data_IF_694999416089
#
_entry.id   IF_694999416089
#
_cell.length_a   1.000
_cell.length_b   1.000
_cell.length_c   1.000
_cell.angle_alpha   90.00
_cell.angle_beta   90.00
_cell.angle_gamma   90.00
#
_symmetry.space_group_name_H-M   'P 1'
#
loop_
_entity.id
_entity.type
_entity.pdbx_description
1 polymer ?
#
# COMPACT_ATOMS: atom_id res chain seq x y z
N UNK A 1 -75.99 -8.50 -25.15
CA UNK A 1 -75.36 -9.89 -25.23
C UNK A 1 -74.04 -9.68 -24.89
N UNK A 2 -73.18 -9.69 -24.28
CA UNK A 2 -71.58 -9.39 -23.80
C UNK A 2 -70.55 -10.24 -24.47
N UNK A 3 -70.13 -9.88 -25.89
CA UNK A 3 -69.38 -11.06 -26.73
C UNK A 3 -67.83 -11.20 -25.61
N UNK A 4 -67.72 -12.31 -24.86
CA UNK A 4 -67.04 -12.33 -24.51
C UNK A 4 -65.73 -12.89 -25.82
N UNK A 5 -64.69 -12.33 -26.28
CA UNK A 5 -63.72 -13.06 -26.95
C UNK A 5 -62.75 -13.97 -26.01
N UNK A 6 -62.92 -14.96 -26.23
CA UNK A 6 -61.82 -16.35 -25.98
C UNK A 6 -60.50 -15.94 -25.64
N UNK A 7 -60.16 -15.49 -27.05
CA UNK A 7 -58.53 -14.71 -26.94
C UNK A 7 -58.71 -14.18 -26.38
N UNK A 8 -58.85 -12.88 -26.13
CA UNK A 8 -58.31 -11.91 -25.50
C UNK A 8 -57.83 -12.17 -23.57
N UNK A 9 -58.55 -13.60 -23.06
CA UNK A 9 -58.46 -13.70 -21.64
C UNK A 9 -57.49 -14.31 -21.91
N UNK A 10 -56.72 -15.40 -22.50
CA UNK A 10 -55.35 -16.58 -22.85
C UNK A 10 -54.31 -15.70 -22.99
N UNK A 11 -54.45 -14.67 -24.00
CA UNK A 11 -53.50 -13.40 -24.25
C UNK A 11 -53.20 -12.64 -22.54
N UNK A 12 -54.15 -12.09 -22.00
CA UNK A 12 -53.92 -11.53 -20.85
C UNK A 12 -53.46 -12.35 -19.79
N UNK A 13 -53.38 -13.20 -19.49
CA UNK A 13 -52.84 -14.48 -18.65
C UNK A 13 -51.43 -15.12 -19.12
N UNK A 14 -51.61 -14.73 -20.33
CA UNK A 14 -49.93 -15.19 -20.58
C UNK A 14 -48.97 -13.83 -20.47
N UNK A 15 -49.01 -12.65 -20.81
CA UNK A 15 -47.98 -12.04 -20.49
C UNK A 15 -47.69 -11.78 -19.25
N UNK A 16 -48.28 -11.91 -18.05
CA UNK A 16 -47.94 -11.85 -16.98
C UNK A 16 -46.56 -13.35 -15.99
N UNK A 17 -47.46 -13.98 -16.94
CA UNK A 17 -46.49 -15.35 -16.50
C UNK A 17 -45.12 -15.27 -17.28
N UNK A 18 -45.70 -14.68 -18.41
CA UNK A 18 -44.35 -14.36 -19.18
C UNK A 18 -43.33 -13.50 -18.34
N UNK A 19 -43.16 -12.38 -17.49
CA UNK A 19 -43.14 -11.17 -17.19
C UNK A 19 -42.33 -11.65 -15.54
N UNK A 20 -43.31 -12.32 -15.27
CA UNK A 20 -42.57 -13.30 -13.91
C UNK A 20 -41.52 -14.20 -13.98
N UNK A 21 -41.85 -15.00 -14.98
CA UNK A 21 -40.43 -16.03 -15.19
C UNK A 21 -39.45 -15.13 -15.83
N UNK A 22 -39.42 -14.25 -17.05
CA UNK A 22 -38.44 -13.34 -17.11
C UNK A 22 -37.62 -12.86 -15.74
N UNK A 23 -38.31 -12.18 -14.90
CA UNK A 23 -37.90 -11.62 -13.49
C UNK A 23 -37.56 -13.02 -12.54
N UNK A 24 -37.77 -13.71 -12.31
CA UNK A 24 -37.13 -14.94 -11.62
C UNK A 24 -36.00 -15.92 -12.45
N UNK A 25 -35.42 -15.73 -13.89
CA UNK A 25 -34.61 -15.80 -14.22
C UNK A 25 -33.62 -14.75 -14.08
N UNK A 26 -33.87 -13.82 -13.84
CA UNK A 26 -33.10 -12.46 -14.09
C UNK A 26 -32.59 -12.53 -12.16
N UNK A 27 -33.64 -12.33 -11.44
CA UNK A 27 -33.16 -12.87 -9.99
C UNK A 27 -32.17 -14.40 -9.83
N UNK A 28 -32.47 -14.79 -10.04
CA UNK A 28 -31.48 -16.03 -10.47
C UNK A 28 -30.08 -16.02 -11.11
N UNK A 29 -30.07 -14.92 -12.53
CA UNK A 29 -28.92 -14.44 -12.47
C UNK A 29 -28.04 -13.90 -11.56
N UNK A 30 -28.82 -12.70 -11.17
CA UNK A 30 -28.45 -11.79 -10.21
C UNK A 30 -27.23 -12.51 -8.95
N UNK A 31 -28.39 -13.61 -8.52
CA UNK A 31 -27.93 -14.36 -7.38
C UNK A 31 -26.77 -15.20 -7.60
N UNK A 32 -26.58 -15.86 -8.84
CA UNK A 32 -25.62 -16.77 -9.38
C UNK A 32 -24.24 -15.74 -9.62
N UNK A 33 -24.36 -14.60 -10.42
CA UNK A 33 -23.25 -13.55 -10.01
C UNK A 33 -22.88 -13.02 -8.70
N UNK A 34 -23.92 -13.10 -7.94
CA UNK A 34 -23.25 -12.49 -6.73
C UNK A 34 -22.66 -13.61 -6.01
N UNK A 35 -22.89 -15.21 -6.11
CA UNK A 35 -21.95 -15.69 -5.32
C UNK A 35 -20.69 -16.37 -6.47
N UNK A 36 -21.01 -16.54 -7.81
CA UNK A 36 -20.01 -16.82 -8.32
C UNK A 36 -18.35 -15.94 -8.36
N UNK A 37 -18.93 -14.84 -8.85
CA UNK A 37 -18.16 -13.73 -9.09
C UNK A 37 -17.29 -13.33 -7.88
N UNK A 38 -17.30 -13.04 -6.78
CA UNK A 38 -16.42 -13.39 -5.32
C UNK A 38 -15.74 -14.76 -5.05
N UNK A 39 -16.28 -15.73 -5.93
CA UNK A 39 -15.55 -17.12 -5.41
C UNK A 39 -14.12 -16.73 -6.72
N UNK A 40 -14.46 -16.69 -8.08
CA UNK A 40 -13.58 -16.48 -9.16
C UNK A 40 -12.78 -15.54 -8.68
N UNK A 41 -12.98 -14.20 -8.19
CA UNK A 41 -12.05 -13.06 -7.61
C UNK A 41 -11.21 -13.49 -6.58
N UNK A 42 -11.88 -13.98 -5.69
CA UNK A 42 -11.04 -14.90 -4.53
C UNK A 42 -9.93 -15.86 -5.11
N UNK A 43 -10.23 -16.42 -6.11
CA UNK A 43 -9.50 -17.42 -6.69
C UNK A 43 -8.29 -16.88 -7.59
N UNK A 44 -8.47 -15.95 -8.14
CA UNK A 44 -7.71 -15.19 -8.91
C UNK A 44 -6.69 -14.26 -8.23
N UNK A 45 -7.07 -13.86 -6.93
CA UNK A 45 -6.01 -12.74 -5.92
C UNK A 45 -5.55 -13.92 -5.26
N UNK A 46 -5.87 -14.97 -5.04
CA UNK A 46 -4.94 -16.20 -4.16
C UNK A 46 -3.89 -16.26 -5.13
N UNK A 47 -4.25 -16.95 -6.07
CA UNK A 47 -3.34 -17.09 -7.37
C UNK A 47 -2.42 -16.12 -7.98
N UNK A 48 -2.66 -14.87 -7.56
CA UNK A 48 -1.31 -13.34 -8.18
C UNK A 48 -0.72 -13.14 -6.99
N UNK A 49 -1.26 -13.49 -5.77
CA UNK A 49 -0.87 -12.49 -4.56
C UNK A 49 0.06 -13.76 -3.88
N UNK A 50 0.60 -15.19 -4.74
CA UNK A 50 1.37 -16.33 -3.43
C UNK A 50 2.30 -15.65 -3.98
N UNK A 51 3.84 -15.97 -3.25
CA UNK A 51 5.31 -15.46 -3.78
C UNK A 51 5.81 -16.68 -3.71
N UNK A 52 5.56 -17.36 -5.32
CA UNK A 52 6.22 -18.32 -5.65
C UNK A 52 7.05 -18.10 -6.83
N UNK A 53 8.24 -18.47 -6.75
CA UNK A 53 9.76 -18.13 -7.60
C UNK A 53 9.25 -18.66 -8.81
N UNK A 54 9.59 -17.19 -9.69
CA UNK A 54 9.60 -16.88 -10.96
C UNK A 54 8.49 -16.50 -11.92
N UNK A 55 7.29 -15.97 -10.66
CA UNK A 55 6.21 -15.34 -11.14
C UNK A 55 6.48 -13.82 -10.94
N UNK A 56 5.56 -12.70 -11.45
CA UNK A 56 5.74 -11.33 -11.63
C UNK A 56 5.44 -10.91 -10.16
N UNK A 57 4.64 -11.29 -9.45
CA UNK A 57 4.49 -10.99 -8.03
C UNK A 57 5.92 -10.99 -7.08
N UNK A 58 6.47 -12.32 -7.78
CA UNK A 58 8.06 -12.41 -6.88
C UNK A 58 8.97 -11.88 -7.12
N UNK A 59 9.29 -11.20 -8.64
CA UNK A 59 10.04 -10.33 -9.19
C UNK A 59 9.87 -9.07 -8.30
N UNK A 60 8.71 -8.48 -8.45
CA UNK A 60 8.14 -7.24 -7.90
C UNK A 60 7.87 -7.22 -6.17
N UNK A 61 8.20 -8.40 -5.69
CA UNK A 61 8.42 -8.41 -4.10
C UNK A 61 10.26 -8.71 -3.44
N UNK A 62 10.53 -8.93 -4.55
CA UNK A 62 12.30 -9.06 -4.72
C UNK A 62 13.07 -7.84 -4.98
N UNK A 63 12.47 -7.06 -6.08
CA UNK A 63 13.12 -5.82 -6.60
C UNK A 63 11.96 -5.20 -6.58
N UNK A 64 11.89 -4.36 -5.76
CA UNK A 64 10.68 -2.61 -5.43
C UNK A 64 11.35 -1.45 -6.70
N UNK A 65 10.67 -2.07 -7.83
CA UNK A 65 11.13 -0.68 -8.98
C UNK A 65 10.46 0.72 -8.58
N UNK A 66 9.72 0.96 -7.69
CA UNK A 66 9.00 2.00 -7.62
C UNK A 66 9.97 2.91 -6.57
N UNK A 67 10.33 4.11 -6.86
CA UNK A 67 11.40 4.95 -6.02
C UNK A 67 10.22 5.34 -5.08
N UNK A 68 10.88 4.54 -3.77
CA UNK A 68 10.68 5.35 -2.63
C UNK A 68 11.95 6.54 -2.07
N UNK A 69 10.61 7.66 -1.65
CA UNK A 69 11.65 8.99 -1.16
C UNK A 69 11.17 8.97 0.08
N UNK A 70 12.38 9.32 0.75
CA UNK A 70 12.59 9.39 2.18
C UNK A 70 13.07 11.46 2.31
N UNK A 71 12.24 11.83 3.17
CA UNK A 71 12.18 13.18 3.32
C UNK A 71 12.92 13.42 4.64
N UNK A 72 13.98 14.39 5.06
CA UNK A 72 14.44 14.34 5.92
C UNK A 72 14.72 15.64 6.20
N UNK A 73 13.78 15.95 7.34
CA UNK A 73 13.63 17.90 7.96
C UNK A 73 14.50 17.77 9.31
N UNK A 74 15.15 18.66 9.74
CA UNK A 74 15.86 19.17 10.57
C UNK A 74 15.52 20.69 11.49
N UNK A 75 15.42 20.24 12.77
CA UNK A 75 15.33 21.54 13.45
C UNK A 75 16.69 22.43 13.63
N UNK A 76 17.29 23.22 12.76
CA UNK A 76 18.23 24.17 13.34
C UNK A 76 18.05 24.98 14.12
N UNK A 77 18.92 24.66 15.53
CA UNK A 77 19.04 25.82 16.58
C UNK A 77 19.76 26.51 16.20
N UNK A 78 19.17 28.00 16.20
CA UNK A 78 19.36 29.70 15.58
C UNK A 78 20.40 30.05 17.18
N UNK A 79 20.07 29.84 18.68
CA UNK A 79 20.43 30.71 19.69
C UNK A 79 21.49 29.40 20.47
N UNK A 80 22.62 29.13 19.69
CA UNK A 80 23.53 27.76 20.57
C UNK A 80 23.99 28.39 21.75
N UNK A 81 24.76 29.52 22.12
CA UNK A 81 25.08 30.35 22.85
C UNK A 81 24.10 30.38 24.34
N UNK A 82 23.07 30.92 23.97
CA UNK A 82 21.95 30.64 25.28
C UNK A 82 21.48 29.04 25.65
N UNK A 83 21.34 28.60 24.28
CA UNK A 83 21.28 27.04 24.68
C UNK A 83 22.09 26.35 25.75
N UNK A 84 23.11 26.29 25.43
CA UNK A 84 24.55 25.59 25.87
C UNK A 84 24.27 26.55 27.83
N UNK A 85 24.09 27.74 27.87
CA UNK A 85 23.72 27.95 28.76
C UNK A 85 22.71 27.75 29.97
N UNK A 86 21.72 26.78 29.48
CA UNK A 86 20.24 25.96 29.72
C UNK A 86 19.39 27.10 29.24
N UNK A 87 19.24 28.30 28.44
CA UNK A 87 18.25 28.79 27.86
C UNK A 87 17.72 27.72 26.95
N UNK A 88 16.77 28.09 26.68
CA UNK A 88 15.39 27.75 25.95
C UNK A 88 15.67 27.47 24.48
N UNK A 89 15.99 26.28 24.00
CA UNK A 89 16.10 26.42 22.35
C UNK A 89 15.21 27.08 21.68
N UNK A 90 15.90 27.74 20.68
CA UNK A 90 15.21 28.46 19.37
C UNK A 90 15.47 27.66 18.25
N UNK A 91 14.58 27.23 17.08
CA UNK A 91 14.62 26.25 16.08
C UNK A 91 13.94 26.92 15.48
N UNK A 92 14.80 26.24 13.85
CA UNK A 92 13.87 26.60 12.43
C UNK A 92 13.92 25.27 11.84
N UNK A 93 12.77 24.82 11.27
CA UNK A 93 12.85 24.04 10.27
C UNK A 93 13.59 24.07 8.82
N UNK A 94 14.77 23.44 8.55
CA UNK A 94 15.70 23.32 7.86
C UNK A 94 15.24 21.97 6.50
N UNK A 95 14.79 21.87 5.34
CA UNK A 95 14.83 20.98 4.42
C UNK A 95 13.51 21.66 3.42
N UNK A 96 13.29 20.08 2.61
CA UNK A 96 13.45 18.42 3.21
C UNK A 96 14.94 18.35 2.20
N UNK A 97 15.52 17.72 2.58
CA UNK A 97 16.61 16.77 1.95
C UNK A 97 16.45 15.44 1.36
N UNK A 98 16.41 15.13 0.52
CA UNK A 98 15.72 13.97 -0.14
C UNK A 98 16.46 12.81 -0.27
N UNK A 99 16.05 11.35 -0.65
CA UNK A 99 16.92 10.22 -0.72
C UNK A 99 15.94 9.20 -1.20
N UNK A 100 16.27 8.87 -2.71
CA UNK A 100 15.81 7.43 -3.19
C UNK A 100 16.66 6.55 -2.41
N UNK A 101 15.48 5.88 -1.84
CA UNK A 101 15.87 4.71 -1.15
C UNK A 101 15.63 3.13 -2.35
N UNK A 102 16.61 2.51 -2.46
CA UNK A 102 16.43 1.26 -2.87
C UNK A 102 16.45 0.02 -2.54
N UNK A 103 15.48 -0.69 -2.58
CA UNK A 103 15.57 -2.05 -1.23
C UNK A 103 15.39 -3.16 -2.35
N UNK A 104 16.23 -4.14 -2.24
CA UNK A 104 15.98 -5.53 -2.88
C UNK A 104 16.68 -6.81 -1.62
N UNK A 105 15.88 -7.73 -1.82
CA UNK A 105 15.65 -9.07 -1.04
C UNK A 105 16.46 -10.01 -1.68
N UNK A 106 17.66 -10.45 -1.40
CA UNK A 106 18.25 -11.34 -1.31
C UNK A 106 17.40 -12.89 -0.78
N UNK A 107 17.57 -13.82 -1.35
CA UNK A 107 16.67 -15.25 -0.78
C UNK A 107 18.09 -16.02 -0.28
N UNK A 108 17.59 -16.27 1.09
CA UNK A 108 18.51 -17.26 1.63
C UNK A 108 18.30 -19.18 1.35
N UNK A 109 17.07 -19.06 1.60
CA UNK A 109 15.68 -20.24 1.65
C UNK A 109 14.68 -19.66 1.32
N UNK A 110 14.14 -21.07 0.40
CA UNK A 110 12.87 -21.57 0.47
C UNK A 110 12.47 -22.89 1.19
N UNK A 111 11.02 -22.50 1.98
CA UNK A 111 10.68 -23.45 2.33
C UNK A 111 9.10 -24.18 1.85
N UNK A 112 9.01 -25.27 1.38
CA UNK A 112 7.94 -26.08 0.84
C UNK A 112 6.77 -26.70 1.44
N UNK A 113 7.21 -27.15 2.78
CA UNK A 113 6.49 -27.60 3.80
C UNK A 113 5.62 -26.72 4.55
N UNK A 114 6.59 -25.60 4.94
CA UNK A 114 6.25 -24.65 5.74
C UNK A 114 5.45 -23.31 4.93
N UNK A 115 5.47 -23.58 3.85
CA UNK A 115 5.15 -21.89 3.14
C UNK A 115 5.95 -20.63 3.14
N UNK A 116 7.47 -21.26 3.33
CA UNK A 116 8.02 -20.00 3.57
C UNK A 116 9.24 -19.26 3.14
N UNK A 117 9.44 -18.43 3.07
CA UNK A 117 10.66 -17.80 2.26
C UNK A 117 11.53 -17.08 3.01
N UNK A 118 12.87 -17.22 3.69
CA UNK A 118 14.04 -16.69 4.37
C UNK A 118 14.86 -15.77 3.30
N UNK A 119 14.77 -14.69 3.59
CA UNK A 119 15.58 -13.59 2.78
C UNK A 119 16.49 -12.29 3.60
N UNK A 120 17.52 -11.53 3.61
CA UNK A 120 18.12 -11.01 3.52
C UNK A 120 17.90 -9.80 2.74
N UNK A 121 17.20 -8.43 3.48
CA UNK A 121 16.97 -7.54 2.57
C UNK A 121 17.96 -6.55 2.59
N UNK A 122 18.48 -5.33 1.40
CA UNK A 122 19.49 -5.11 1.14
C UNK A 122 19.20 -3.29 0.90
N UNK A 123 19.35 -2.74 1.42
CA UNK A 123 18.66 -1.09 1.41
C UNK A 123 20.19 0.03 0.71
N UNK A 124 19.80 0.21 -0.37
CA UNK A 124 20.82 1.20 -0.69
C UNK A 124 19.47 3.23 -1.09
N UNK A 125 20.81 3.68 -0.08
CA UNK A 125 19.98 5.44 -0.31
C UNK A 125 20.95 6.00 -1.51
N UNK A 126 20.12 6.79 -2.08
CA UNK A 126 20.71 7.38 -3.43
C UNK A 126 20.36 9.64 -3.08
N UNK A 127 21.38 9.73 -2.67
CA UNK A 127 20.90 11.34 -2.17
C UNK A 127 20.07 12.11 -3.94
N UNK A 128 18.88 12.82 -3.78
CA UNK A 128 18.49 13.02 -4.93
C UNK A 128 18.31 14.90 -4.29
N UNK A 129 19.97 15.51 -5.45
CA UNK A 129 19.52 17.14 -5.00
C UNK A 129 18.68 17.85 -5.85
N UNK A 130 18.41 17.08 -6.69
CA UNK A 130 17.02 17.65 -7.95
C UNK A 130 15.42 18.27 -6.95
N UNK A 131 15.40 17.27 -5.84
CA UNK A 131 14.41 17.42 -4.37
C UNK A 131 14.87 17.92 -3.48
N UNK A 132 15.95 18.00 -3.01
CA UNK A 132 16.50 18.97 -2.09
C UNK A 132 16.36 20.05 -2.00
N UNK A 133 16.51 20.92 -1.31
CA UNK A 133 16.69 22.45 -0.48
C UNK A 133 17.72 22.86 -0.64
N UNK A 134 19.23 21.89 -0.36
CA UNK A 134 20.15 22.23 -0.26
C UNK A 134 21.29 20.79 -0.59
N UNK A 135 22.35 20.79 -0.37
CA UNK A 135 23.72 19.72 -0.88
C UNK A 135 23.82 18.69 0.73
N UNK A 136 24.43 17.33 0.77
CA UNK A 136 24.63 16.92 1.19
C UNK A 136 25.82 17.38 2.60
N UNK A 137 26.78 18.52 2.22
CA UNK A 137 27.46 19.29 3.07
C UNK A 137 27.24 20.26 3.91
N UNK A 138 25.78 20.00 3.59
CA UNK A 138 25.02 21.81 4.20
C UNK A 138 25.05 21.16 6.12
N UNK A 139 25.78 22.62 6.99
CA UNK A 139 25.72 22.62 8.39
C UNK A 139 24.54 22.36 8.71
N UNK A 140 24.05 21.49 9.55
CA UNK A 140 22.68 21.85 10.99
C UNK A 140 23.47 21.77 11.79
N UNK A 141 22.91 22.80 13.01
CA UNK A 141 23.43 23.20 14.21
C UNK A 141 22.22 22.04 15.37
N UNK A 142 22.63 20.52 15.61
CA UNK A 142 21.78 19.82 16.34
C UNK A 142 21.97 19.99 17.77
N UNK A 143 21.19 19.13 18.44
CA UNK A 143 21.62 18.49 20.05
C UNK A 143 22.87 17.43 19.97
N UNK A 144 23.29 17.19 20.85
CA UNK A 144 25.03 16.02 20.94
C UNK A 144 23.60 15.06 21.62
N UNK A 145 23.13 14.36 20.64
CA UNK A 145 22.43 13.27 20.90
C UNK A 145 23.73 12.15 21.41
N UNK A 146 24.94 11.29 20.89
CA UNK A 146 26.09 10.81 21.43
C UNK A 146 25.54 10.96 23.28
N UNK A 147 25.71 12.48 23.64
CA UNK A 147 26.40 12.68 24.95
C UNK A 147 24.90 12.13 25.73
N UNK A 148 23.47 12.94 25.00
CA UNK A 148 22.71 12.80 26.31
C UNK A 148 22.55 10.83 26.19
N UNK A 149 22.71 10.44 25.07
CA UNK A 149 22.49 8.93 25.45
C UNK A 149 23.69 8.44 26.33
N UNK A 150 24.51 8.89 26.61
CA UNK A 150 25.13 8.16 27.41
C UNK A 150 25.15 8.69 28.84
N UNK A 151 24.30 9.75 28.86
CA UNK A 151 23.59 10.37 30.40
C UNK A 151 22.90 9.71 30.20
N UNK A 152 21.38 8.92 29.79
CA UNK A 152 20.44 8.31 30.14
C UNK A 152 20.76 7.49 30.25
N UNK A 153 21.56 6.32 30.06
CA UNK A 153 22.37 4.93 30.09
C UNK A 153 22.11 4.87 31.26
N UNK A 154 23.02 5.76 32.25
CA UNK A 154 24.07 6.07 33.77
C UNK A 154 22.28 6.21 34.74
N UNK A 155 21.05 6.20 34.32
CA UNK A 155 20.01 6.07 35.54
C UNK A 155 19.04 5.16 34.57
#
# INVERSE_FOLDING_TARGET
>A
MKNRNPYKASILFAGPAFTVVAAALLGFCLLLFYVVIPAVIKALIIKETRLINGTDTWNKWTDVKVPILIKFYFFNVTNIEEADRGGKFQVREVGPYVWEEKRSKQIVAMDEEEDTVTYKEVVWYYFRPDLSIGSQEDTVNIVNIPFIVRFLQKY
#
